data_IF_663076673522
#
_entry.id   IF_663076673522
#
_cell.length_a   1.000
_cell.length_b   1.000
_cell.length_c   1.000
_cell.angle_alpha   90.00
_cell.angle_beta   90.00
_cell.angle_gamma   90.00
#
_symmetry.space_group_name_H-M   'P 1'
#
loop_
_entity.id
_entity.type
_entity.pdbx_description
1 polymer ?
#
# COMPACT_ATOMS: atom_id res chain seq x y z
N UNK A 1 -21.75 -14.84 14.90
CA UNK A 1 -21.29 -15.32 13.80
C UNK A 1 -19.42 -15.77 13.59
N UNK A 2 -19.15 -17.34 13.73
CA UNK A 2 -17.80 -17.41 14.23
C UNK A 2 -17.01 -16.99 12.21
N UNK A 3 -15.99 -16.05 12.53
CA UNK A 3 -15.14 -15.58 11.34
C UNK A 3 -14.21 -16.77 11.41
N UNK A 4 -14.11 -17.46 10.67
CA UNK A 4 -12.86 -18.56 10.46
C UNK A 4 -11.26 -16.99 10.17
N UNK A 5 -10.32 -17.47 10.91
CA UNK A 5 -8.93 -17.16 10.54
C UNK A 5 -8.22 -17.68 9.73
N UNK A 6 -8.24 -17.12 8.59
CA UNK A 6 -7.10 -17.77 7.59
C UNK A 6 -5.87 -16.97 7.28
N UNK A 7 -4.55 -17.78 6.85
CA UNK A 7 -3.74 -16.64 6.42
C UNK A 7 -3.40 -17.53 5.35
N UNK A 8 -4.11 -18.46 4.02
CA UNK A 8 -4.20 -18.45 3.13
C UNK A 8 -4.84 -17.42 2.16
N UNK A 9 -3.39 -16.87 0.92
CA UNK A 9 -4.25 -15.81 0.26
C UNK A 9 -5.09 -16.35 -0.40
N UNK A 10 -6.01 -15.25 -0.71
CA UNK A 10 -7.30 -15.66 -2.09
C UNK A 10 -6.52 -16.38 -3.42
N UNK A 11 -7.10 -17.32 -4.08
CA UNK A 11 -6.73 -17.23 -5.14
C UNK A 11 -6.10 -16.17 -6.50
N UNK A 12 -5.49 -16.15 -7.15
CA UNK A 12 -4.64 -15.30 -7.84
C UNK A 12 -5.76 -14.84 -8.91
N UNK A 13 -6.74 -16.13 -9.40
CA UNK A 13 -8.05 -15.55 -10.29
C UNK A 13 -8.79 -14.92 -9.52
N UNK A 14 -8.77 -14.77 -8.19
CA UNK A 14 -10.03 -13.76 -7.69
C UNK A 14 -10.16 -12.89 -8.35
N UNK A 15 -11.62 -12.18 -8.54
CA UNK A 15 -12.44 -10.78 -8.63
C UNK A 15 -11.79 -10.13 -8.14
N UNK A 16 -11.51 -9.55 -6.60
CA UNK A 16 -10.60 -9.06 -6.01
C UNK A 16 -9.82 -8.32 -7.01
N UNK A 17 -8.74 -8.90 -6.89
CA UNK A 17 -7.36 -8.49 -7.58
C UNK A 17 -7.43 -7.93 -9.50
N UNK A 18 -8.71 -8.15 -9.71
CA UNK A 18 -9.41 -7.59 -10.46
C UNK A 18 -10.25 -5.74 -10.23
N UNK A 19 -10.13 -5.77 -9.37
CA UNK A 19 -11.22 -4.48 -8.88
C UNK A 19 -10.24 -3.11 -8.97
N UNK A 20 -10.73 -2.36 -9.39
CA UNK A 20 -9.76 -0.95 -9.55
C UNK A 20 -9.36 -0.62 -8.33
N UNK A 21 -10.29 -0.54 -7.47
CA UNK A 21 -9.91 0.14 -6.10
C UNK A 21 -9.93 -0.66 -4.77
N UNK A 22 -9.21 -1.01 -3.53
CA UNK A 22 -9.75 -1.97 -2.57
C UNK A 22 -9.46 -1.06 -1.60
N UNK A 23 -9.79 -1.21 -0.57
CA UNK A 23 -9.53 -1.43 1.00
C UNK A 23 -9.78 -2.20 1.54
N UNK A 24 -8.71 -1.97 2.33
CA UNK A 24 -8.39 -3.47 3.00
C UNK A 24 -8.12 -2.91 4.70
N UNK A 25 -8.73 -3.15 5.43
CA UNK A 25 -8.66 -3.00 7.03
C UNK A 25 -8.14 -4.21 7.52
N UNK A 26 -6.85 -4.46 8.25
CA UNK A 26 -6.39 -5.56 8.85
C UNK A 26 -5.67 -5.23 10.30
N UNK A 27 -5.39 -5.68 11.34
CA UNK A 27 -5.17 -5.77 12.42
C UNK A 27 -3.44 -5.68 12.31
N UNK A 28 -2.97 -6.28 11.64
CA UNK A 28 -1.74 -6.45 11.39
C UNK A 28 -1.57 -6.38 9.84
N UNK A 29 -0.46 -5.54 9.04
CA UNK A 29 -0.42 -5.09 7.80
C UNK A 29 0.49 -6.13 7.00
N UNK A 30 0.39 -6.89 6.10
CA UNK A 30 0.92 -7.79 5.42
C UNK A 30 0.56 -7.58 3.94
N UNK A 31 1.13 -6.22 4.19
CA UNK A 31 1.19 -5.45 2.45
C UNK A 31 1.36 -6.39 1.67
N UNK A 32 2.56 -6.91 1.32
CA UNK A 32 3.24 -7.94 0.22
C UNK A 32 1.88 -8.87 0.16
N UNK A 33 1.12 -9.16 1.04
CA UNK A 33 0.65 -10.59 0.54
C UNK A 33 -0.93 -10.54 -0.05
N UNK A 34 -1.35 -9.20 0.53
CA UNK A 34 -2.58 -9.25 0.46
C UNK A 34 -2.72 -8.41 -1.06
N UNK A 35 -1.73 -7.32 -1.88
CA UNK A 35 -2.05 -6.77 -3.08
C UNK A 35 -0.85 -7.59 -3.97
N UNK A 36 -0.21 -8.88 -4.13
CA UNK A 36 0.55 -9.33 -4.54
C UNK A 36 -0.30 -9.24 -6.25
N UNK A 37 -1.31 -9.93 -6.29
CA UNK A 37 -2.32 -9.76 -7.50
C UNK A 37 -2.59 -9.26 -7.90
N UNK A 38 -2.89 -7.82 -6.92
CA UNK A 38 -3.33 -6.46 -7.81
C UNK A 38 -3.13 -6.10 -8.40
N UNK A 39 -4.05 -5.72 -9.63
CA UNK A 39 -4.57 -5.10 -11.07
C UNK A 39 -4.65 -3.75 -11.01
N UNK A 40 -5.57 -3.42 -9.99
CA UNK A 40 -6.40 -2.01 -10.02
C UNK A 40 -4.93 -0.72 -10.12
N UNK A 41 -5.77 0.03 -9.95
CA UNK A 41 -5.31 1.65 -9.75
C UNK A 41 -5.07 2.03 -8.72
N UNK A 42 -5.77 1.78 -7.44
CA UNK A 42 -6.07 2.80 -6.20
C UNK A 42 -6.14 1.31 -5.39
N UNK A 43 -5.38 1.38 -4.09
CA UNK A 43 -5.51 1.00 -2.81
C UNK A 43 -5.34 1.65 -1.61
N UNK A 44 -6.26 1.47 -0.66
CA UNK A 44 -6.26 2.26 0.57
C UNK A 44 -6.50 1.11 1.80
N UNK A 45 -4.79 0.94 2.60
CA UNK A 45 -4.78 0.20 3.87
C UNK A 45 -4.63 0.94 5.12
N UNK A 46 -5.53 0.31 5.81
CA UNK A 46 -5.86 0.67 7.33
C UNK A 46 -5.00 -0.42 8.32
N UNK A 47 -4.45 -0.19 9.63
CA UNK A 47 -3.92 -0.86 9.65
C UNK A 47 -3.44 -0.55 11.25
N UNK A 48 -3.60 -1.67 12.21
CA UNK A 48 -3.42 -0.48 13.85
C UNK A 48 -1.60 -0.94 14.01
N UNK A 49 -1.38 -2.57 13.44
CA UNK A 49 0.37 -3.06 13.38
C UNK A 49 0.38 -3.01 11.71
N UNK A 50 2.32 -3.05 11.81
CA UNK A 50 2.62 -2.99 10.31
C UNK A 50 4.47 -3.49 10.52
N UNK A 51 4.90 -4.11 9.82
CA UNK A 51 6.01 -4.61 9.93
C UNK A 51 7.06 -3.15 8.84
N UNK A 52 8.00 -2.22 9.32
CA UNK A 52 8.42 -1.40 8.71
C UNK A 52 9.14 -2.04 7.07
N UNK A 53 10.04 -2.76 7.26
CA UNK A 53 10.83 -4.29 6.32
C UNK A 53 9.86 -4.16 4.88
N UNK A 54 8.92 -4.94 5.37
CA UNK A 54 7.99 -5.14 4.67
C UNK A 54 7.05 -4.03 3.81
N UNK A 55 6.76 -2.82 4.75
CA UNK A 55 6.29 -1.70 3.88
C UNK A 55 7.72 -1.55 2.86
N UNK A 56 8.85 -1.10 3.47
CA UNK A 56 9.83 -1.03 2.31
C UNK A 56 9.91 -1.55 1.20
N UNK A 57 10.00 -3.03 1.40
CA UNK A 57 10.05 -3.69 0.31
C UNK A 57 9.12 -3.40 -0.94
N UNK A 58 7.45 -3.46 -0.26
CA UNK A 58 6.31 -2.51 -1.31
C UNK A 58 6.59 -1.90 -1.63
N UNK A 59 7.08 -1.00 -1.25
CA UNK A 59 7.55 0.28 -1.98
C UNK A 59 8.50 0.65 -2.70
N UNK A 60 9.56 0.02 -2.49
CA UNK A 60 10.48 -0.29 -3.37
C UNK A 60 10.34 -1.10 -4.89
N UNK A 61 9.35 -2.10 -4.80
CA UNK A 61 9.15 -2.71 -5.41
C UNK A 61 8.23 -2.06 -6.49
N UNK A 62 7.44 -1.48 -6.22
CA UNK A 62 6.24 -0.32 -6.95
C UNK A 62 7.42 0.61 -7.48
N UNK A 63 7.77 1.61 -7.22
CA UNK A 63 8.95 2.62 -7.46
C UNK A 63 9.57 2.18 -8.74
N UNK A 64 10.58 0.49 -8.32
CA UNK A 64 11.28 0.03 -9.49
C UNK A 64 10.52 -0.14 -10.51
N UNK A 65 9.03 -0.47 -10.95
CA UNK A 65 7.94 -0.74 -11.68
C UNK A 65 8.65 -2.49 -12.03
N UNK A 66 8.99 -3.14 -10.83
CA UNK A 66 8.96 -4.50 -10.87
C UNK A 66 7.61 -5.11 -10.51
N UNK A 67 7.21 -4.53 -9.85
CA UNK A 67 5.57 -4.91 -9.38
C UNK A 67 4.40 -4.15 -9.08
N UNK A 68 3.38 -3.83 -9.33
CA UNK A 68 1.49 -2.88 -9.31
C UNK A 68 2.07 -2.03 -10.01
N UNK A 69 2.24 -2.64 -11.58
CA UNK A 69 2.60 -1.55 -12.42
C UNK A 69 1.13 -0.67 -13.13
N UNK A 70 0.12 -1.35 -12.22
CA UNK A 70 -1.17 -0.70 -12.59
C UNK A 70 -1.21 0.57 -11.54
N UNK A 71 -0.97 0.03 -10.39
CA UNK A 71 -0.93 0.77 -8.91
C UNK A 71 -1.04 2.34 -9.08
N UNK A 72 -1.22 3.44 -9.08
CA UNK A 72 -1.70 4.96 -9.22
C UNK A 72 -1.16 5.63 -7.87
N UNK A 73 -2.02 5.05 -6.82
CA UNK A 73 -2.09 5.58 -5.87
C UNK A 73 -2.67 4.69 -4.56
N UNK A 74 -1.78 5.02 -3.29
CA UNK A 74 -1.54 4.38 -2.32
C UNK A 74 -1.79 4.95 -1.22
N UNK A 75 -2.56 5.02 0.04
CA UNK A 75 -2.78 5.47 1.62
C UNK A 75 -3.14 4.20 2.27
N UNK A 76 -1.70 4.85 3.20
CA UNK A 76 -1.80 4.46 4.64
C UNK A 76 -2.11 4.69 5.89
N UNK A 77 -3.01 4.14 6.61
CA UNK A 77 -3.18 5.00 7.61
C UNK A 77 -3.21 3.82 8.78
N UNK A 78 -2.41 4.21 9.83
CA UNK A 78 -1.75 3.07 10.79
C UNK A 78 -2.33 3.84 12.48
N UNK A 79 -2.86 3.14 13.04
CA UNK A 79 -3.69 3.80 14.14
C UNK A 79 -2.47 3.77 15.34
N UNK A 80 -1.54 3.13 15.18
CA UNK A 80 -0.76 2.96 16.87
C UNK A 80 0.36 3.90 16.53
N UNK A 81 1.04 4.75 17.52
CA UNK A 81 2.12 5.99 17.34
C UNK A 81 3.21 6.23 16.79
N UNK A 82 3.76 4.52 17.02
CA UNK A 82 5.17 4.44 17.00
C UNK A 82 5.61 4.04 15.24
N UNK A 83 5.14 5.14 13.93
CA UNK A 83 5.42 5.35 12.70
C UNK A 83 6.86 5.63 12.54
N UNK A 84 7.79 4.93 12.17
CA UNK A 84 9.49 5.52 11.86
C UNK A 84 9.79 6.28 10.82
N UNK A 85 8.19 7.33 10.33
CA UNK A 85 7.88 8.17 9.30
C UNK A 85 9.67 7.98 8.73
N UNK A 86 9.81 8.90 9.49
CA UNK A 86 11.59 9.44 8.73
C UNK A 86 12.39 8.17 8.16
N UNK A 87 12.49 7.14 8.75
CA UNK A 87 13.10 5.72 8.28
C UNK A 87 12.65 5.31 6.95
N UNK A 88 11.32 5.10 6.82
CA UNK A 88 11.33 4.85 5.84
C UNK A 88 10.47 6.05 4.83
N UNK A 89 11.11 7.06 4.81
CA UNK A 89 11.10 8.13 4.23
C UNK A 89 12.42 8.00 3.15
N UNK A 90 13.05 8.12 4.38
CA UNK A 90 14.47 7.74 4.12
C UNK A 90 15.12 6.45 3.21
N UNK A 91 14.25 5.52 3.53
CA UNK A 91 14.83 4.31 3.00
C UNK A 91 14.03 3.91 1.26
N UNK A 92 13.04 4.96 1.21
CA UNK A 92 11.92 4.93 -0.25
C UNK A 92 12.95 5.73 -0.89
N UNK A 93 14.11 7.07 -0.55
CA UNK A 93 14.32 8.10 -0.88
C UNK A 93 13.62 8.99 -1.20
N UNK A 94 12.33 9.39 -0.61
CA UNK A 94 11.09 10.28 -0.25
C UNK A 94 11.51 11.16 0.52
N UNK A 95 10.35 12.39 0.30
CA UNK A 95 11.05 13.21 1.08
C UNK A 95 9.21 13.83 1.77
N UNK A 96 9.03 14.27 2.81
CA UNK A 96 8.04 14.78 4.14
C UNK A 96 7.20 15.93 3.26
N UNK A 97 6.10 16.27 2.58
CA UNK A 97 5.75 17.01 2.05
C UNK A 97 4.66 17.69 3.38
N UNK A 98 4.76 19.16 3.81
CA UNK A 98 4.27 19.54 4.59
C UNK A 98 2.95 20.20 3.91
N UNK A 99 1.92 19.66 4.73
CA UNK A 99 0.57 19.98 4.41
C UNK A 99 0.53 21.59 4.61
N UNK A 100 1.14 22.32 4.92
CA UNK A 100 0.66 24.18 5.14
C UNK A 100 1.04 24.42 3.41
N UNK A 101 1.77 23.19 2.71
CA UNK A 101 2.44 23.81 1.77
C UNK A 101 1.88 23.41 0.07
N UNK A 102 1.91 23.92 -0.82
CA UNK A 102 1.26 22.92 -2.08
C UNK A 102 2.12 21.93 -2.02
N UNK A 103 1.75 20.85 -2.60
CA UNK A 103 2.42 19.70 -3.06
C UNK A 103 2.78 19.75 -4.69
N UNK A 104 3.85 19.17 -5.05
CA UNK A 104 4.58 19.10 -6.43
C UNK A 104 2.76 18.73 -7.06
N UNK A 105 2.55 18.89 -8.20
CA UNK A 105 1.24 18.95 -8.91
C UNK A 105 1.81 17.53 -9.48
N UNK A 106 1.89 16.37 -9.77
CA UNK A 106 1.95 15.50 -10.75
C UNK A 106 0.83 15.74 -12.02
N UNK A 107 1.27 15.84 -13.22
CA UNK A 107 0.50 16.50 -14.28
C UNK A 107 0.69 15.03 -14.77
N UNK A 108 -0.22 13.99 -15.12
CA UNK A 108 -0.60 12.99 -15.94
C UNK A 108 -0.60 13.65 -17.17
N UNK A 109 -0.15 12.79 -18.59
CA UNK A 109 -0.54 12.90 -19.54
C UNK A 109 -1.89 12.81 -20.25
N UNK A 110 -2.79 13.91 -20.53
CA UNK A 110 -4.18 13.18 -21.21
C UNK A 110 -4.05 12.71 -22.07
N UNK A 111 -4.56 10.53 -22.21
CA UNK A 111 -4.36 10.17 -23.12
C UNK A 111 -5.63 10.87 -24.35
#
# INVERSE_FOLDING_TARGET
MKVRKTTEPFNPESKLYQAESVVIDQDWLTAPDILRYFKGRQAFLFSNNYEASDLIQFLDRWKSGEAFQKLEYLQIDVVFEYIPKNQILNAIGAKYIDATKTPPTHSVPKV
#
